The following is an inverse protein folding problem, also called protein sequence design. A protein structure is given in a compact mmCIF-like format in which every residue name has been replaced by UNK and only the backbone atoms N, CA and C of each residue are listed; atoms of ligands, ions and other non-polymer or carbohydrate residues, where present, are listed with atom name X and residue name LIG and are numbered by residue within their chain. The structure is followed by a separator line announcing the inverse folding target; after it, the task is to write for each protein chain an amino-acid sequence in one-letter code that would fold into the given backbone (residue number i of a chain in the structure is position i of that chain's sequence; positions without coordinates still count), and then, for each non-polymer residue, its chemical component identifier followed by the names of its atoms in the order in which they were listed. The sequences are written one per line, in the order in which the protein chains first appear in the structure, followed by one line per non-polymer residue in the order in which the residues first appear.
data_IF_479233576344
#
_entry.id   IF_479233576344
#
_cell.length_a   1.000
_cell.length_b   1.000
_cell.length_c   1.000
_cell.angle_alpha   90.00
_cell.angle_beta   90.00
_cell.angle_gamma   90.00
#
_symmetry.space_group_name_H-M   'P 1'
#
loop_
_entity.id
_entity.type
_entity.pdbx_description
1 polymer ?
#
# COMPACT_ATOMS: atom_id res chain seq x y z
N UNK A 1 10.39 10.72 18.47
CA UNK A 1 9.40 12.30 18.32
C UNK A 1 8.26 12.82 18.91
N UNK A 2 7.83 12.14 17.84
CA UNK A 2 6.21 12.19 18.02
C UNK A 2 5.56 10.68 18.45
N UNK A 3 6.83 9.46 18.51
CA UNK A 3 6.76 8.90 19.30
C UNK A 3 7.05 8.57 21.18
N UNK A 4 7.31 9.81 21.44
CA UNK A 4 7.82 10.05 22.91
C UNK A 4 6.57 11.09 23.26
N UNK A 5 6.00 11.28 22.70
CA UNK A 5 4.53 12.16 23.18
C UNK A 5 4.15 11.76 23.86
N UNK A 6 3.36 11.46 24.89
CA UNK A 6 2.64 10.68 25.90
C UNK A 6 1.46 11.35 25.90
N UNK A 7 0.77 12.98 25.69
CA UNK A 7 -0.50 13.52 25.86
C UNK A 7 -0.34 14.18 24.14
N UNK A 8 -1.99 14.14 23.87
CA UNK A 8 -2.13 15.09 22.86
C UNK A 8 -1.86 16.63 22.77
N UNK A 9 -1.76 16.95 24.35
CA UNK A 9 -0.95 18.57 24.58
C UNK A 9 0.55 18.65 24.16
N UNK A 10 1.20 17.50 24.17
CA UNK A 10 2.64 17.71 23.66
C UNK A 10 2.81 17.24 22.82
N UNK A 11 1.98 16.60 21.84
CA UNK A 11 2.02 16.54 20.32
C UNK A 11 1.38 17.77 20.04
N UNK A 12 0.26 18.68 20.59
CA UNK A 12 -0.11 19.91 20.01
C UNK A 12 1.62 20.87 20.30
N UNK A 13 2.13 20.96 21.55
CA UNK A 13 3.08 22.12 21.48
C UNK A 13 4.43 21.17 20.60
N UNK A 14 4.79 20.31 20.11
CA UNK A 14 6.19 19.85 19.54
C UNK A 14 5.54 20.18 17.98
N UNK A 15 4.30 19.97 17.09
CA UNK A 15 3.83 20.67 15.99
C UNK A 15 3.68 22.18 16.29
N UNK A 16 3.81 22.84 17.17
CA UNK A 16 3.48 23.74 17.21
C UNK A 16 4.97 24.79 17.22
N UNK A 17 5.81 24.11 17.66
CA UNK A 17 7.13 24.53 17.56
C UNK A 17 7.82 24.37 16.64
N UNK A 18 7.52 23.06 15.41
CA UNK A 18 7.96 22.22 14.37
C UNK A 18 7.67 23.73 13.37
N UNK A 19 6.37 24.53 13.60
CA UNK A 19 5.95 25.11 12.56
C UNK A 19 6.47 26.59 12.65
N UNK A 20 6.76 26.58 14.16
CA UNK A 20 7.36 28.10 14.58
C UNK A 20 8.83 28.14 13.41
N UNK A 21 9.95 26.98 14.03
CA UNK A 21 11.01 26.93 12.72
C UNK A 21 10.70 26.88 11.83
N UNK A 22 9.46 26.08 10.90
CA UNK A 22 9.75 25.74 9.35
C UNK A 22 8.83 27.84 9.38
N UNK A 23 8.52 28.39 9.71
CA UNK A 23 8.19 30.08 9.75
C UNK A 23 9.09 30.80 9.51
N UNK A 24 10.25 30.67 10.65
CA UNK A 24 11.52 30.88 10.80
C UNK A 24 12.87 30.80 9.62
N UNK A 25 12.45 29.79 9.02
CA UNK A 25 13.33 29.00 7.50
C UNK A 25 12.50 30.17 5.91
N UNK A 26 10.94 30.27 6.56
CA UNK A 26 10.23 30.36 5.43
C UNK A 26 10.78 32.40 5.30
N UNK A 27 11.09 32.55 6.19
CA UNK A 27 11.19 34.48 6.49
C UNK A 27 12.34 34.45 6.70
N UNK A 28 13.43 33.65 6.43
CA UNK A 28 14.79 34.02 6.47
C UNK A 28 15.30 35.22 5.59
N UNK A 29 16.13 35.80 5.74
CA UNK A 29 16.63 37.03 4.99
C UNK A 29 17.44 36.60 4.18
N UNK A 30 18.16 35.23 4.63
CA UNK A 30 19.57 34.71 3.90
C UNK A 30 18.84 33.52 2.84
N UNK A 31 18.83 32.96 1.77
CA UNK A 31 18.54 32.38 0.48
C UNK A 31 18.54 30.97 1.50
N UNK A 32 17.81 29.92 1.51
CA UNK A 32 18.25 28.75 1.91
C UNK A 32 17.19 27.70 0.90
N UNK A 33 17.99 26.94 0.48
CA UNK A 33 17.91 25.89 -0.90
C UNK A 33 17.93 24.29 0.10
N UNK A 34 16.85 24.00 -0.24
CA UNK A 34 16.99 22.27 0.01
C UNK A 34 17.82 21.39 -0.77
N UNK A 35 18.86 21.01 -0.80
CA UNK A 35 19.85 19.49 -1.49
C UNK A 35 19.28 18.57 -1.09
N UNK A 36 18.19 17.91 -2.05
CA UNK A 36 17.24 16.73 -1.59
C UNK A 36 18.55 15.49 -2.70
N UNK A 37 19.30 14.69 -1.47
CA UNK A 37 19.57 13.50 -1.87
C UNK A 37 19.14 12.66 -1.29
N UNK A 38 17.97 11.77 -2.22
CA UNK A 38 17.42 10.64 -1.85
C UNK A 38 16.26 11.19 -1.17
N UNK A 39 15.72 10.33 -0.15
CA UNK A 39 13.91 10.20 0.11
C UNK A 39 14.35 11.07 1.36
N UNK A 40 12.86 12.20 0.53
CA UNK A 40 12.72 13.26 1.26
C UNK A 40 11.35 13.27 1.61
N UNK A 41 11.00 12.64 3.38
CA UNK A 41 9.33 11.91 3.36
C UNK A 41 8.95 12.99 4.41
N UNK A 42 7.68 13.54 5.05
CA UNK A 42 6.75 13.66 6.11
C UNK A 42 7.45 15.10 6.36
N UNK A 43 8.61 15.22 7.59
CA UNK A 43 8.76 16.29 8.16
C UNK A 43 10.33 16.42 7.49
N UNK A 44 10.67 15.58 6.50
CA UNK A 44 11.77 16.33 5.65
C UNK A 44 11.41 16.67 4.46
N UNK A 45 10.13 16.53 3.70
CA UNK A 45 9.28 17.30 2.53
C UNK A 45 8.54 18.33 3.79
N UNK A 46 8.03 18.99 4.81
CA UNK A 46 7.78 19.77 5.61
C UNK A 46 9.02 21.23 5.68
N UNK A 47 10.22 20.60 5.67
CA UNK A 47 11.18 21.41 5.70
C UNK A 47 11.75 21.93 4.15
N UNK A 48 11.52 20.78 3.56
CA UNK A 48 12.10 21.06 2.19
C UNK A 48 11.15 22.42 1.53
N UNK A 49 10.14 22.16 1.67
CA UNK A 49 8.37 23.62 1.31
C UNK A 49 8.53 24.60 1.70
N UNK A 50 9.66 24.55 3.31
CA UNK A 50 9.65 25.62 4.08
C UNK A 50 10.97 26.65 3.17
N UNK A 51 11.77 25.89 2.83
CA UNK A 51 12.93 26.33 2.43
C UNK A 51 13.06 27.10 0.52
N UNK A 52 13.42 28.49 0.71
CA UNK A 52 13.17 29.06 -0.66
C UNK A 52 12.92 28.38 -2.25
N UNK A 53 14.08 27.85 -2.15
CA UNK A 53 14.61 27.01 -3.21
C UNK A 53 14.71 25.71 -2.91
N UNK A 54 14.45 24.44 -4.22
CA UNK A 54 14.42 22.93 -3.56
C UNK A 54 15.38 22.57 -4.93
N UNK A 55 16.27 21.77 -4.67
CA UNK A 55 17.26 21.05 -5.82
C UNK A 55 17.21 19.71 -5.42
N UNK A 56 16.94 18.79 -6.12
CA UNK A 56 16.97 17.23 -5.73
C UNK A 56 17.56 16.53 -7.03
N UNK A 57 17.33 15.36 -6.35
CA UNK A 57 18.31 14.19 -7.32
C UNK A 57 16.98 13.00 -7.77
N UNK A 58 17.35 12.80 -8.98
CA UNK A 58 15.78 11.90 -9.74
C UNK A 58 15.98 10.73 -8.41
N UNK A 59 15.87 10.93 -7.29
CA UNK A 59 15.46 10.03 -6.57
C UNK A 59 14.10 10.07 -5.54
N UNK A 60 12.81 9.61 -5.75
CA UNK A 60 11.48 9.74 -5.61
C UNK A 60 11.48 10.37 -4.49
N UNK A 61 10.74 11.51 -3.76
CA UNK A 61 10.19 11.63 -2.63
C UNK A 61 9.30 10.36 -1.86
N UNK A 62 9.61 9.74 -1.34
CA UNK A 62 8.95 8.76 -0.97
C UNK A 62 7.69 10.09 0.79
N UNK A 63 6.45 9.50 0.46
CA UNK A 63 5.22 10.69 1.08
C UNK A 63 4.58 9.63 2.34
N UNK A 64 4.87 8.56 2.77
CA UNK A 64 3.68 7.98 3.79
C UNK A 64 4.41 7.80 4.72
N UNK A 65 3.45 8.75 6.16
CA UNK A 65 3.33 7.84 7.15
C UNK A 65 1.47 8.74 7.14
N UNK A 66 0.65 7.68 7.55
CA UNK A 66 -1.17 7.63 7.93
C UNK A 66 -0.83 9.18 8.69
N UNK A 67 -0.60 9.61 9.28
CA UNK A 67 -0.21 11.14 9.69
C UNK A 67 -0.58 12.30 8.59
N UNK A 68 -1.06 13.26 9.57
CA UNK A 68 -1.77 14.54 8.93
C UNK A 68 -0.11 15.43 9.09
N UNK A 69 -0.05 16.25 8.25
CA UNK A 69 1.53 17.31 8.03
C UNK A 69 1.11 18.28 9.22
N UNK A 70 2.58 17.95 10.30
CA UNK A 70 2.37 18.44 11.42
C UNK A 70 3.32 20.43 11.28
N UNK A 71 4.36 20.30 10.56
CA UNK A 71 4.88 21.42 10.72
C UNK A 71 4.48 22.40 9.96
N UNK A 72 3.77 22.24 9.16
CA UNK A 72 2.79 23.39 8.31
C UNK A 72 3.08 22.90 6.94
N UNK A 73 2.81 21.98 6.40
CA UNK A 73 2.38 20.92 4.89
C UNK A 73 1.25 21.19 4.39
N UNK A 74 -0.05 21.14 5.71
CA UNK A 74 -1.05 21.42 5.23
C UNK A 74 -1.39 23.11 4.33
N UNK A 75 -0.40 24.08 5.01
CA UNK A 75 -0.60 25.49 4.22
C UNK A 75 0.64 25.02 3.18
N UNK A 76 1.94 24.88 3.58
CA UNK A 76 2.73 25.37 2.01
C UNK A 76 2.47 24.88 0.99
N UNK A 77 1.66 23.50 0.93
CA UNK A 77 1.77 22.49 0.34
C UNK A 77 1.09 22.98 -1.17
N UNK A 78 -0.06 23.20 -0.27
CA UNK A 78 -1.49 23.33 -1.37
C UNK A 78 -1.34 24.89 -2.21
N UNK A 79 -0.33 26.01 -1.20
CA UNK A 79 -0.09 27.01 -2.64
C UNK A 79 1.06 27.04 -3.01
N UNK A 80 1.86 25.93 -3.08
CA UNK A 80 3.21 26.14 -3.78
C UNK A 80 2.75 24.66 -5.41
N UNK A 81 2.05 23.45 -5.21
CA UNK A 81 1.72 22.43 -6.26
C UNK A 81 0.58 23.00 -6.69
N UNK A 82 -0.95 24.19 -6.30
CA UNK A 82 -2.21 24.06 -5.83
C UNK A 82 -2.82 22.53 -5.23
N UNK A 83 -4.07 23.47 -4.80
CA UNK A 83 -5.06 22.03 -3.93
C UNK A 83 -4.83 20.79 -4.78
N UNK A 84 -5.43 20.64 -5.89
CA UNK A 84 -5.68 19.00 -5.96
C UNK A 84 -5.02 18.27 -6.00
N UNK A 85 -3.54 18.86 -6.70
CA UNK A 85 -2.17 17.82 -6.42
C UNK A 85 -2.03 17.91 -4.50
N UNK A 86 -1.74 19.13 -3.97
CA UNK A 86 -1.72 18.75 -2.62
C UNK A 86 -2.38 17.50 -2.05
N UNK A 87 -3.86 18.03 -2.32
CA UNK A 87 -4.91 17.04 -1.34
C UNK A 87 -4.04 15.45 -1.89
N UNK A 88 -4.60 15.22 -3.15
CA UNK A 88 -3.52 14.19 -3.86
C UNK A 88 -2.56 13.28 -3.19
N UNK A 89 -1.72 14.48 -2.92
CA UNK A 89 -0.39 13.66 -2.39
C UNK A 89 -0.56 13.77 -1.22
N UNK A 90 -1.25 14.44 0.23
CA UNK A 90 -1.42 14.23 1.43
C UNK A 90 -2.74 13.11 1.61
N UNK A 91 -3.78 12.81 0.81
CA UNK A 91 -4.63 12.01 1.17
C UNK A 91 -4.26 10.47 0.58
N UNK A 92 -3.50 10.46 -0.59
CA UNK A 92 -2.93 8.97 -0.94
C UNK A 92 -1.30 8.69 -0.21
N UNK A 93 -0.97 10.00 0.18
CA UNK A 93 0.90 9.64 0.51
C UNK A 93 1.64 8.76 -0.22
N UNK A 94 1.17 9.10 -2.03
CA UNK A 94 2.01 8.28 -3.03
C UNK A 94 3.08 9.15 -3.40
N UNK A 95 4.20 8.26 -3.56
CA UNK A 95 5.41 8.61 -3.69
C UNK A 95 5.34 9.49 -5.47
N UNK A 96 6.21 10.57 -5.21
CA UNK A 96 6.47 11.37 -6.75
C UNK A 96 7.77 11.32 -7.54
N UNK A 97 8.04 10.71 -9.03
CA UNK A 97 9.13 11.13 -9.21
C UNK A 97 10.18 12.00 -9.06
N UNK A 98 10.80 12.33 -8.93
CA UNK A 98 11.86 13.58 -9.39
C UNK A 98 11.32 15.03 -10.68
N UNK A 99 10.76 14.15 -11.97
CA UNK A 99 10.50 15.02 -12.99
C UNK A 99 9.04 15.40 -12.48
N UNK A 100 8.24 14.52 -11.52
CA UNK A 100 7.20 15.17 -12.04
C UNK A 100 6.47 15.99 -10.77
N UNK A 101 7.82 16.02 -9.38
CA UNK A 101 8.13 16.74 -8.87
C UNK A 101 8.09 18.27 -8.89
N UNK A 102 9.56 18.17 -10.31
CA UNK A 102 9.66 19.80 -10.88
C UNK A 102 8.27 19.99 -11.97
N UNK A 103 7.59 19.34 -12.49
CA UNK A 103 6.71 20.05 -13.20
C UNK A 103 5.32 20.75 -12.30
N UNK A 104 5.71 19.71 -11.25
CA UNK A 104 4.51 20.89 -10.24
C UNK A 104 4.83 21.43 -9.34
N UNK A 105 5.99 22.23 -9.50
CA UNK A 105 6.78 22.89 -8.90
C UNK A 105 7.06 22.66 -7.88
N UNK A 106 7.00 21.30 -6.51
CA UNK A 106 6.99 20.98 -5.58
C UNK A 106 8.25 21.11 -5.59
N UNK A 107 9.56 20.57 -6.55
CA UNK A 107 10.92 21.09 -6.50
C UNK A 107 11.49 22.20 -8.07
N UNK A 108 12.21 22.81 -8.16
CA UNK A 108 12.44 23.69 -8.69
C UNK A 108 13.44 23.21 -9.74
N UNK A 109 14.59 22.76 -9.59
CA UNK A 109 15.35 21.44 -10.11
C UNK A 109 15.96 20.03 -10.36
N UNK A 110 15.61 19.72 -10.76
CA UNK A 110 16.35 18.13 -10.84
C UNK A 110 17.52 17.93 -11.18
N UNK A 111 18.86 16.97 -10.67
CA UNK A 111 19.92 16.76 -10.82
C UNK A 111 20.11 15.02 -11.45
N UNK A 112 20.38 14.50 -12.28
CA UNK A 112 20.99 13.45 -12.22
C UNK A 112 22.15 12.64 -11.83
N UNK A 113 22.14 11.62 -11.65
CA UNK A 113 23.07 10.98 -10.35
C UNK A 113 24.05 10.77 -12.07
N UNK A 114 25.42 11.10 -11.32
CA UNK A 114 26.85 11.30 -12.17
C UNK A 114 27.27 9.33 -11.68
N UNK A 115 27.94 9.48 -13.22
CA UNK A 115 28.53 8.50 -13.78
C UNK A 115 29.93 7.76 -12.37
N UNK A 116 30.20 6.48 -12.26
CA UNK A 116 31.29 6.38 -11.73
C UNK A 116 32.50 6.94 -11.96
N UNK A 117 33.09 8.10 -10.91
CA UNK A 117 34.37 8.72 -11.42
C UNK A 117 36.02 8.09 -10.70
N UNK A 118 36.39 9.21 -10.06
CA UNK A 118 37.23 8.74 -9.01
C UNK A 118 36.54 9.12 -7.73
N UNK A 119 35.60 9.30 -7.65
CA UNK A 119 34.67 8.94 -6.18
C UNK A 119 33.51 8.03 -6.82
N UNK A 120 32.64 7.53 -5.65
CA UNK A 120 31.59 6.85 -5.74
C UNK A 120 30.74 7.73 -6.51
N UNK A 121 29.39 6.89 -6.98
CA UNK A 121 28.28 8.16 -8.01
C UNK A 121 28.09 8.79 -6.75
N UNK A 122 27.43 8.10 -5.38
CA UNK A 122 27.05 8.69 -4.19
C UNK A 122 27.53 10.03 -4.04
N UNK A 123 28.84 9.60 -3.55
CA UNK A 123 30.00 10.77 -3.18
C UNK A 123 29.93 12.18 -4.06
N UNK A 124 30.30 11.90 -5.45
CA UNK A 124 30.20 12.71 -6.60
C UNK A 124 28.98 13.44 -6.83
N UNK A 125 27.89 12.66 -7.08
CA UNK A 125 26.56 12.99 -6.87
C UNK A 125 26.06 14.50 -5.59
N UNK A 126 26.50 14.03 -4.44
CA UNK A 126 26.26 14.80 -3.59
C UNK A 126 27.23 15.71 -3.49
N UNK A 127 28.51 15.93 -4.27
CA UNK A 127 29.25 17.37 -4.17
C UNK A 127 28.84 18.36 -5.23
N UNK A 128 28.03 17.31 -6.19
CA UNK A 128 27.61 17.98 -7.52
C UNK A 128 26.45 19.04 -6.91
N UNK A 129 25.43 17.78 -6.13
CA UNK A 129 23.78 18.74 -5.76
C UNK A 129 24.31 19.98 -4.68
N UNK A 130 25.33 19.87 -3.38
CA UNK A 130 25.51 20.90 -2.48
C UNK A 130 26.40 22.11 -3.93
N UNK A 131 27.09 21.78 -4.57
CA UNK A 131 27.38 23.09 -5.74
C UNK A 131 26.43 23.31 -6.24
N UNK A 132 25.39 23.17 -7.00
CA UNK A 132 24.33 23.47 -7.63
C UNK A 132 23.49 24.56 -6.42
N UNK A 133 22.94 23.87 -5.16
CA UNK A 133 22.00 24.01 -4.54
C UNK A 133 23.33 25.70 -3.33
N UNK A 134 24.31 25.68 -3.75
CA UNK A 134 25.16 26.61 -3.19
C UNK A 134 24.58 27.74 -4.11
N UNK A 135 25.06 27.87 -5.76
CA UNK A 135 25.34 28.50 -7.00
C UNK A 135 23.60 29.25 -7.13
N UNK A 136 22.39 28.05 -7.00
CA UNK A 136 21.12 28.87 -6.66
C UNK A 136 20.88 29.66 -5.74
N UNK A 137 21.29 29.32 -4.27
CA UNK A 137 21.78 30.26 -3.32
C UNK A 137 22.25 31.79 -3.39
N UNK A 138 23.69 31.77 -4.63
CA UNK A 138 24.18 33.08 -4.82
C UNK A 138 23.32 33.65 -5.62
N UNK A 139 23.00 32.74 -6.90
CA UNK A 139 21.76 33.76 -7.62
C UNK A 139 20.69 34.25 -7.30
N UNK A 140 19.75 33.51 -6.00
CA UNK A 140 18.83 33.91 -5.46
C UNK A 140 18.83 35.41 -4.37
N UNK A 141 20.39 35.07 -3.80
CA UNK A 141 20.87 36.53 -2.96
C UNK A 141 21.43 37.89 -4.32
N UNK A 142 21.54 37.39 -5.46
CA UNK A 142 21.47 38.32 -6.67
C UNK A 142 20.19 38.73 -7.20
N UNK A 143 18.71 38.13 -6.52
CA UNK A 143 17.82 38.45 -8.09
C UNK A 143 17.90 37.43 -9.14
N UNK A 144 18.86 36.69 -9.49
CA UNK A 144 19.50 36.82 -10.78
C UNK A 144 18.30 35.10 -11.19
N UNK A 145 18.10 34.50 -9.70
CA UNK A 145 17.45 33.71 -9.84
C UNK A 145 15.61 33.85 -9.35
N UNK A 146 14.16 33.54 -10.20
CA UNK A 146 13.12 33.88 -10.09
C UNK A 146 12.86 32.56 -9.03
N UNK A 147 11.99 32.98 -8.02
CA UNK A 147 10.88 32.21 -6.97
C UNK A 147 9.53 32.44 -7.47
N UNK A 148 9.52 30.61 -8.33
CA UNK A 148 8.68 30.53 -9.15
C UNK A 148 7.51 30.51 -8.38
N UNK A 149 5.90 30.89 -9.23
CA UNK A 149 4.73 31.32 -8.88
C UNK A 149 4.02 30.38 -8.45
N UNK A 150 3.14 31.64 -7.17
CA UNK A 150 1.98 30.94 -6.80
C UNK A 150 1.44 29.73 -7.93
N UNK A 151 0.82 28.75 -7.86
CA UNK A 151 -0.56 28.22 -8.55
C UNK A 151 -1.83 28.40 -7.46
N UNK A 152 -2.94 29.49 -7.86
CA UNK A 152 -3.52 30.33 -7.66
C UNK A 152 -5.10 29.43 -7.90
N UNK A 153 -4.87 28.21 -8.60
CA UNK A 153 -5.90 28.10 -9.33
C UNK A 153 -6.88 27.19 -8.01
N UNK A 154 -8.13 27.29 -7.82
CA UNK A 154 -8.96 27.18 -7.00
C UNK A 154 -9.77 26.31 -7.57
N UNK A 155 -9.71 24.66 -7.79
CA UNK A 155 -10.10 24.09 -8.30
C UNK A 155 -11.31 22.95 -7.50
N UNK A 156 -12.13 22.58 -8.45
CA UNK A 156 -13.64 21.85 -7.49
C UNK A 156 -12.73 20.90 -6.32
N UNK A 157 -13.36 21.36 -5.70
CA UNK A 157 -12.85 20.48 -4.02
C UNK A 157 -13.70 19.10 -4.16
N UNK A 158 -15.23 18.73 -4.58
CA UNK A 158 -16.19 17.84 -4.53
C UNK A 158 -15.71 16.33 -4.85
N UNK A 159 -14.41 16.36 -6.18
CA UNK A 159 -13.69 15.25 -6.77
C UNK A 159 -13.38 14.23 -5.28
N UNK A 160 -12.73 14.91 -3.80
CA UNK A 160 -12.02 14.33 -2.99
C UNK A 160 -12.77 14.04 -1.90
N UNK A 161 -14.68 14.50 -1.46
CA UNK A 161 -15.39 13.77 -1.06
C UNK A 161 -15.79 12.61 -1.50
N UNK A 162 -15.31 12.04 -2.62
CA UNK A 162 -15.36 10.38 -2.73
C UNK A 162 -14.46 9.49 -2.40
N UNK A 163 -12.92 10.11 -2.39
CA UNK A 163 -11.98 9.67 -1.65
C UNK A 163 -12.44 9.37 -0.45
N UNK A 164 -13.17 9.76 0.76
CA UNK A 164 -13.56 9.43 1.79
C UNK A 164 -14.89 8.78 2.02
N UNK A 165 -15.23 8.31 0.96
CA UNK A 165 -16.08 6.75 0.24
C UNK A 165 -15.43 5.59 0.60
N UNK A 166 -14.58 6.07 -0.12
CA UNK A 166 -13.32 4.31 0.31
C UNK A 166 -12.75 4.19 1.38
N UNK A 167 -12.59 5.55 2.01
CA UNK A 167 -12.08 4.84 3.54
C UNK A 167 -13.01 4.56 4.57
N UNK A 168 -14.45 4.18 4.06
CA UNK A 168 -15.27 4.04 5.01
C UNK A 168 -15.54 4.59 6.00
N UNK A 169 -14.34 6.18 6.17
CA UNK A 169 -14.38 6.67 6.92
C UNK A 169 -14.30 6.24 8.36
N UNK A 170 -12.99 5.06 8.01
CA UNK A 170 -12.32 4.35 9.58
C UNK A 170 -11.15 5.49 9.63
N UNK A 171 -10.79 5.99 8.84
CA UNK A 171 -9.91 6.72 8.87
C UNK A 171 -9.60 8.13 9.28
N UNK A 172 -9.75 8.98 10.19
CA UNK A 172 -9.40 9.60 10.91
C UNK A 172 -8.50 10.66 10.19
N UNK A 173 -7.34 10.74 9.79
CA UNK A 173 -6.48 11.57 9.00
C UNK A 173 -6.84 12.15 7.61
N UNK A 174 -7.60 11.10 6.25
CA UNK A 174 -8.14 12.42 5.73
C UNK A 174 -9.55 13.32 5.57
N UNK A 175 -10.17 13.02 6.77
CA UNK A 175 -11.12 14.07 7.09
C UNK A 175 -10.67 14.62 8.08
N UNK A 176 -9.67 15.01 8.68
CA UNK A 176 -8.77 16.14 9.67
C UNK A 176 -7.92 16.69 8.52
N UNK A 177 -7.14 16.25 7.37
CA UNK A 177 -6.26 16.44 6.62
C UNK A 177 -7.33 17.89 5.57
N UNK A 178 -8.15 17.29 5.15
CA UNK A 178 -9.58 18.64 4.05
C UNK A 178 -9.78 19.16 5.61
N UNK A 179 -10.56 19.20 6.59
CA UNK A 179 -11.01 20.16 7.74
C UNK A 179 -9.58 21.05 7.75
N UNK A 180 -8.63 20.64 7.84
CA UNK A 180 -7.46 21.29 8.12
C UNK A 180 -7.01 22.55 7.14
N UNK A 181 -7.35 22.11 5.59
CA UNK A 181 -7.15 22.95 4.47
C UNK A 181 -8.44 23.98 4.54
N UNK A 182 -9.10 23.78 4.69
CA UNK A 182 -10.76 24.05 4.40
C UNK A 182 -10.51 25.73 5.76
N UNK A 183 -10.21 25.19 7.12
CA UNK A 183 -10.12 26.29 8.13
C UNK A 183 -8.80 27.66 7.36
N UNK A 184 -8.04 26.91 6.78
CA UNK A 184 -6.72 27.73 6.71
C UNK A 184 -7.39 28.55 5.59
N UNK A 185 -8.27 28.65 4.42
CA UNK A 185 -8.54 28.85 3.55
C UNK A 185 -9.80 29.84 3.90
N UNK A 186 -10.57 29.80 5.17
CA UNK A 186 -11.73 30.34 5.55
C UNK A 186 -11.13 31.72 6.58
N UNK A 187 -9.71 31.75 6.73
CA UNK A 187 -8.90 32.48 7.48
C UNK A 187 -8.56 32.22 9.29
N UNK A 188 -9.34 31.27 9.39
CA UNK A 188 -9.59 30.80 10.75
C UNK A 188 -8.27 30.21 11.00
N UNK A 189 -7.04 30.73 12.26
CA UNK A 189 -6.26 30.05 12.14
C UNK A 189 -5.76 29.13 12.97
N UNK A 190 -6.45 28.66 14.08
CA UNK A 190 -6.54 27.55 15.06
C UNK A 190 -6.72 26.47 14.40
N UNK A 191 -5.76 25.68 14.13
CA UNK A 191 -5.60 24.08 13.77
C UNK A 191 -5.63 22.79 15.05
N UNK A 192 -6.30 22.61 15.93
CA UNK A 192 -5.54 21.48 16.90
C UNK A 192 -6.38 19.84 16.12
N UNK A 193 -5.34 19.52 16.10
CA UNK A 193 -5.55 18.65 14.93
C UNK A 193 -4.35 17.29 15.60
N UNK A 194 -3.79 17.30 16.46
CA UNK A 194 -2.81 16.76 17.09
C UNK A 194 -3.28 15.00 17.94
N UNK A 195 -4.63 15.67 18.08
CA UNK A 195 -5.75 14.50 18.36
C UNK A 195 -5.44 12.80 18.07
N UNK A 196 -4.82 13.78 16.42
CA UNK A 196 -4.86 12.69 15.26
C UNK A 196 -3.89 11.28 15.72
N UNK A 197 -2.44 12.04 16.20
CA UNK A 197 -0.97 11.36 16.56
C UNK A 197 -1.43 10.45 17.63
N UNK A 198 -2.50 10.47 18.51
CA UNK A 198 -2.65 10.10 19.86
C UNK A 198 -3.83 8.77 19.09
N UNK A 199 -4.17 8.57 18.22
CA UNK A 199 -5.49 7.83 17.58
C UNK A 199 -4.59 6.51 17.68
N UNK A 200 -5.80 5.46 18.18
CA UNK A 200 -5.45 3.88 17.88
C UNK A 200 -5.35 3.56 16.31
N UNK A 201 -5.54 4.31 15.19
CA UNK A 201 -5.18 3.99 14.06
C UNK A 201 -4.45 5.21 13.48
N UNK A 202 -3.47 5.71 14.26
CA UNK A 202 -2.13 6.70 13.65
C UNK A 202 -1.45 5.42 14.80
N UNK A 203 -1.65 4.59 16.07
CA UNK A 203 -0.36 3.85 16.29
C UNK A 203 -0.11 2.70 15.67
N UNK A 204 -1.42 2.14 15.58
CA UNK A 204 -1.60 0.80 14.54
C UNK A 204 -0.65 0.66 13.14
N UNK A 205 -1.13 2.13 12.25
CA UNK A 205 -0.39 2.47 11.39
C UNK A 205 1.17 2.69 11.43
N UNK A 206 1.22 3.38 12.72
CA UNK A 206 3.07 3.47 12.77
C UNK A 206 3.81 1.77 12.92
N UNK A 207 2.71 0.89 13.50
CA UNK A 207 3.17 -0.24 13.96
C UNK A 207 3.41 -0.75 12.80
N UNK A 208 2.81 -0.85 11.84
CA UNK A 208 2.74 -1.56 10.82
C UNK A 208 3.67 -0.78 9.91
N UNK A 209 4.44 0.18 9.80
CA UNK A 209 5.68 1.01 8.89
C UNK A 209 6.77 0.39 9.83
N UNK A 210 6.92 0.24 10.93
CA UNK A 210 7.96 -0.55 11.25
C UNK A 210 7.89 -1.74 11.60
N UNK A 211 6.94 -2.59 11.67
CA UNK A 211 7.04 -4.29 11.31
C UNK A 211 7.34 -4.40 9.71
N UNK A 212 7.22 -3.30 8.34
CA UNK A 212 7.05 -3.15 7.18
C UNK A 212 8.63 -2.78 6.89
N UNK A 213 9.25 -2.22 7.70
CA UNK A 213 10.71 -1.75 7.62
C UNK A 213 11.64 -2.82 8.33
N UNK A 214 11.21 -3.74 9.62
CA UNK A 214 11.72 -4.56 9.62
C UNK A 214 11.65 -5.85 9.28
N UNK A 215 10.74 -6.28 8.38
CA UNK A 215 10.42 -6.95 7.16
C UNK A 215 11.07 -6.91 5.64
N UNK A 216 11.48 -5.79 5.69
CA UNK A 216 12.55 -5.24 4.15
C UNK A 216 13.86 -5.82 5.05
N UNK A 217 14.52 -5.38 5.64
CA UNK A 217 16.15 -6.24 6.25
C UNK A 217 15.65 -7.91 5.93
N UNK A 218 17.21 -7.84 5.83
CA UNK A 218 17.39 -8.99 5.46
C UNK A 218 17.71 -9.67 6.93
N UNK A 219 16.68 -10.53 7.46
CA UNK A 219 16.70 -11.11 8.29
C UNK A 219 17.76 -12.00 8.63
N UNK A 220 18.56 -12.72 7.37
CA UNK A 220 19.89 -13.53 7.68
C UNK A 220 20.73 -12.69 6.95
N UNK A 221 21.87 -13.32 7.40
CA UNK A 221 23.70 -12.60 7.14
C UNK A 221 23.12 -12.28 5.22
N UNK A 222 24.21 -12.05 4.80
CA UNK A 222 24.51 -11.61 3.14
C UNK A 222 24.49 -13.22 2.84
N UNK A 223 23.99 -13.52 1.54
CA UNK A 223 24.53 -15.01 1.28
C UNK A 223 25.57 -15.02 0.17
N UNK A 224 26.14 -16.25 0.98
CA UNK A 224 27.91 -16.62 0.55
C UNK A 224 27.69 -16.58 -0.83
N UNK A 225 26.42 -16.79 -1.58
CA UNK A 225 26.86 -17.15 -3.16
C UNK A 225 25.35 -16.37 -3.46
N UNK A 226 26.02 -15.01 -4.46
CA UNK A 226 24.90 -14.05 -5.68
C UNK A 226 24.00 -15.10 -6.00
N UNK A 227 22.95 -15.23 -5.40
CA UNK A 227 21.67 -16.10 -6.39
C UNK A 227 21.64 -15.88 -7.49
N UNK A 228 21.96 -17.18 -8.41
CA UNK A 228 21.39 -16.78 -9.63
C UNK A 228 21.08 -18.23 -10.17
N UNK A 229 20.56 -19.00 -11.25
CA UNK A 229 18.74 -18.96 -11.45
C UNK A 229 18.39 -19.05 -10.54
N UNK A 230 17.10 -19.07 -10.24
CA UNK A 230 16.21 -19.57 -9.39
C UNK A 230 14.49 -20.57 -9.69
N UNK A 231 14.50 -21.56 -9.45
CA UNK A 231 13.49 -22.73 -10.43
C UNK A 231 12.40 -22.70 -9.22
N UNK A 232 11.35 -21.39 -9.60
CA UNK A 232 10.39 -21.62 -8.91
C UNK A 232 9.28 -22.93 -9.36
N UNK A 233 8.88 -23.59 -8.60
CA UNK A 233 7.76 -24.81 -9.23
C UNK A 233 6.12 -24.52 -8.50
N UNK A 234 5.26 -23.77 -9.91
CA UNK A 234 3.88 -23.67 -9.63
C UNK A 234 3.10 -24.54 -10.11
N UNK A 235 3.61 -25.78 -9.39
CA UNK A 235 2.37 -26.70 -9.70
C UNK A 235 1.35 -26.88 -8.81
N UNK A 236 0.28 -27.62 -9.27
CA UNK A 236 -0.96 -27.76 -8.94
C UNK A 236 -0.87 -28.49 -7.08
N UNK A 237 -1.51 -28.42 -6.14
CA UNK A 237 -1.55 -28.55 -4.64
C UNK A 237 -1.61 -30.13 -4.04
N UNK A 238 -1.59 -31.04 -5.36
CA UNK A 238 -1.27 -32.47 -5.40
C UNK A 238 0.33 -32.76 -4.56
N UNK A 239 0.74 -33.40 -3.14
CA UNK A 239 1.62 -33.35 -2.36
C UNK A 239 2.81 -34.53 -3.77
N UNK A 240 2.09 -35.61 -4.09
CA UNK A 240 2.73 -36.82 -4.88
C UNK A 240 3.23 -36.21 -6.06
N UNK A 241 2.60 -35.04 -6.95
CA UNK A 241 3.40 -34.47 -8.34
C UNK A 241 4.50 -33.48 -8.12
N UNK A 242 4.15 -33.09 -6.91
CA UNK A 242 5.54 -31.83 -5.94
C UNK A 242 6.72 -32.63 -5.56
N UNK A 243 6.36 -33.76 -5.05
CA UNK A 243 7.35 -34.74 -4.84
C UNK A 243 8.34 -35.09 -5.89
N UNK A 244 7.32 -35.38 -6.86
CA UNK A 244 8.22 -36.05 -8.11
C UNK A 244 8.97 -35.07 -9.07
N UNK A 245 8.31 -34.26 -8.82
CA UNK A 245 9.25 -32.68 -9.94
C UNK A 245 10.40 -32.26 -9.00
N UNK A 246 10.01 -32.37 -7.59
CA UNK A 246 10.96 -31.55 -6.89
C UNK A 246 12.46 -33.04 -7.18
N UNK A 247 12.07 -34.49 -6.88
CA UNK A 247 13.14 -35.22 -7.34
C UNK A 247 13.71 -35.56 -8.91
N UNK A 248 13.09 -35.01 -9.68
CA UNK A 248 13.56 -34.71 -11.13
C UNK A 248 14.27 -33.19 -11.51
N UNK A 249 13.52 -32.38 -10.82
CA UNK A 249 14.61 -31.35 -11.06
C UNK A 249 15.73 -31.24 -10.04
N UNK A 250 16.10 -32.14 -8.62
CA UNK A 250 17.05 -32.04 -8.10
C UNK A 250 18.03 -33.05 -9.07
N UNK A 251 17.73 -33.54 -9.67
CA UNK A 251 18.64 -34.84 -10.54
C UNK A 251 19.07 -34.05 -11.38
N UNK A 252 18.76 -32.94 -11.62
CA UNK A 252 19.35 -32.21 -12.96
C UNK A 252 20.01 -30.67 -12.68
N UNK A 253 19.58 -30.03 -11.55
CA UNK A 253 20.38 -28.82 -10.67
C UNK A 253 21.56 -28.70 -10.14
N UNK A 254 22.73 -27.81 -10.21
CA UNK A 254 24.03 -28.16 -9.32
C UNK A 254 23.05 -28.25 -7.73
N UNK A 255 24.68 -28.42 -7.31
CA UNK A 255 24.21 -28.78 -5.83
C UNK A 255 24.29 -27.82 -4.82
N UNK A 256 24.09 -26.45 -5.41
CA UNK A 256 24.04 -25.01 -4.82
C UNK A 256 23.05 -24.18 -4.95
N UNK A 257 22.11 -25.05 -6.24
CA UNK A 257 21.18 -24.37 -7.00
C UNK A 257 20.09 -24.16 -5.93
N UNK A 258 19.08 -22.90 -5.44
CA UNK A 258 18.55 -23.53 -4.51
C UNK A 258 16.83 -23.86 -5.33
N UNK A 259 16.00 -24.30 -4.54
CA UNK A 259 14.45 -24.76 -5.25
C UNK A 259 13.30 -24.48 -4.06
N UNK A 260 13.15 -23.51 -4.90
CA UNK A 260 11.75 -22.62 -4.10
C UNK A 260 10.18 -23.74 -5.07
N UNK A 261 9.34 -23.95 -3.99
CA UNK A 261 8.11 -23.94 -4.12
C UNK A 261 6.70 -22.68 -3.78
N UNK A 262 6.49 -22.19 -5.34
CA UNK A 262 5.54 -21.64 -4.84
C UNK A 262 3.97 -22.25 -4.72
N UNK A 263 3.71 -23.16 -3.59
CA UNK A 263 2.47 -23.71 -3.37
C UNK A 263 1.06 -22.27 -2.90
N UNK A 264 0.07 -22.44 -4.39
CA UNK A 264 -0.78 -21.95 -3.71
C UNK A 264 -1.83 -22.42 -3.59
N UNK A 265 -2.12 -23.52 -2.53
CA UNK A 265 -2.21 -24.11 -1.48
C UNK A 265 -1.26 -22.94 -0.62
N UNK A 266 -1.45 -21.59 -0.50
CA UNK A 266 -0.86 -21.03 0.78
C UNK A 266 -0.69 -21.48 1.56
N UNK A 267 0.85 -21.04 1.88
CA UNK A 267 1.35 -21.97 3.39
C UNK A 267 0.14 -22.32 4.13
N UNK A 268 0.18 -23.83 4.82
CA UNK A 268 -1.29 -24.18 5.20
C UNK A 268 -1.51 -23.22 6.26
N UNK A 269 -0.58 -22.43 7.61
CA UNK A 269 -0.37 -21.31 7.99
C UNK A 269 -1.01 -20.18 7.37
N UNK A 270 -0.98 -19.64 6.24
CA UNK A 270 -1.60 -18.13 5.64
C UNK A 270 -3.16 -18.27 5.85
N UNK A 271 -3.51 -19.73 5.16
CA UNK A 271 -4.98 -20.07 4.76
C UNK A 271 -5.35 -20.50 6.27
N UNK A 272 -4.76 -21.25 7.16
CA UNK A 272 -5.24 -21.56 8.31
C UNK A 272 -5.27 -20.41 9.40
N UNK A 273 -4.93 -18.88 8.78
CA UNK A 273 -4.95 -17.81 9.76
C UNK A 273 -6.28 -17.03 8.91
N UNK A 274 -6.73 -17.56 8.14
CA UNK A 274 -7.75 -16.98 7.66
C UNK A 274 -9.14 -17.68 7.79
N UNK A 275 -8.26 -18.95 7.95
CA UNK A 275 -10.16 -20.15 7.78
C UNK A 275 -10.74 -20.38 8.98
N UNK A 276 -10.75 -19.92 10.15
CA UNK A 276 -11.23 -19.54 11.04
C UNK A 276 -12.41 -18.27 10.90
N UNK A 277 -11.91 -17.40 10.26
CA UNK A 277 -12.96 -16.30 10.07
C UNK A 277 -14.45 -16.50 9.26
N UNK A 278 -13.45 -17.91 7.80
CA UNK A 278 -14.30 -18.01 6.94
C UNK A 278 -15.21 -18.95 7.20
N UNK A 279 -14.71 -19.78 8.06
CA UNK A 279 -15.94 -20.62 8.59
C UNK A 279 -16.60 -20.09 9.87
N UNK A 280 -16.41 -19.18 10.36
CA UNK A 280 -17.62 -18.69 11.06
C UNK A 280 -18.41 -17.56 10.40
N UNK A 281 -17.82 -17.15 9.24
CA UNK A 281 -18.71 -16.18 8.05
C UNK A 281 -19.63 -17.56 7.32
N UNK A 282 -19.36 -18.75 7.02
CA UNK A 282 -20.24 -19.67 6.96
C UNK A 282 -21.61 -20.01 7.91
N UNK A 283 -20.84 -20.05 9.32
CA UNK A 283 -21.79 -20.05 10.58
C UNK A 283 -22.93 -18.66 10.28
N UNK A 284 -22.58 -17.77 10.51
CA UNK A 284 -23.36 -16.46 10.47
C UNK A 284 -24.49 -16.31 9.23
N UNK A 285 -24.11 -16.84 7.92
CA UNK A 285 -24.75 -17.09 7.03
C UNK A 285 -25.99 -18.21 7.18
N UNK A 286 -25.71 -19.60 8.04
CA UNK A 286 -26.64 -20.13 8.94
C UNK A 286 -27.23 -20.14 9.71
N UNK A 287 -26.97 -19.48 10.38
CA UNK A 287 -27.72 -18.66 11.26
C UNK A 287 -29.19 -17.74 10.79
N UNK A 288 -29.09 -17.47 9.14
CA UNK A 288 -29.87 -16.87 8.70
C UNK A 288 -29.41 -15.18 7.69
N UNK A 289 -28.45 -15.07 8.50
CA UNK A 289 -27.60 -13.50 8.28
C UNK A 289 -27.51 -13.45 6.00
N UNK A 290 -28.24 -12.55 5.41
CA UNK A 290 -28.23 -12.48 4.52
C UNK A 290 -26.54 -11.92 3.95
N UNK A 291 -26.16 -12.51 2.71
CA UNK A 291 -24.96 -12.34 2.39
C UNK A 291 -24.46 -11.19 1.92
N UNK A 292 -25.80 -10.24 1.27
CA UNK A 292 -25.07 -8.61 1.49
C UNK A 292 -24.76 -7.87 2.50
N UNK A 293 -25.89 -8.33 3.78
CA UNK A 293 -25.54 -7.97 5.03
C UNK A 293 -24.24 -8.35 5.40
N UNK A 294 -23.66 -9.91 4.88
CA UNK A 294 -22.46 -9.93 6.22
C UNK A 294 -21.35 -8.95 5.37
N UNK A 295 -21.19 -9.07 3.44
CA UNK A 295 -20.00 -8.75 3.29
C UNK A 295 -20.27 -6.98 3.45
N UNK A 296 -21.17 -6.49 3.12
CA UNK A 296 -21.63 -5.36 4.00
C UNK A 296 -20.73 -4.92 5.29
N UNK A 297 -20.91 -5.66 6.26
CA UNK A 297 -20.99 -5.54 7.88
C UNK A 297 -19.27 -5.80 8.01
N UNK A 298 -18.87 -6.57 6.88
CA UNK A 298 -17.29 -6.91 7.27
C UNK A 298 -16.77 -5.78 6.38
N UNK A 299 -16.70 -5.49 5.41
CA UNK A 299 -16.57 -3.75 4.74
C UNK A 299 -16.55 -2.84 5.30
N UNK A 300 -17.93 -2.75 6.22
CA UNK A 300 -17.88 -1.46 7.33
C UNK A 300 -16.85 -1.53 8.32
N UNK A 301 -16.52 -2.91 8.88
CA UNK A 301 -15.60 -3.19 9.84
C UNK A 301 -13.87 -2.83 8.86
N UNK A 302 -14.41 -2.67 7.77
CA UNK A 302 -12.24 -2.12 7.23
C UNK A 302 -11.84 -3.34 6.50
N UNK A 303 -12.38 -4.51 6.28
CA UNK A 303 -12.01 -5.62 5.26
C UNK A 303 -12.09 -5.15 3.47
N UNK A 304 -10.88 -5.02 3.09
CA UNK A 304 -11.12 -4.72 1.64
C UNK A 304 -11.81 -5.40 0.88
N UNK A 305 -12.42 -6.72 0.89
CA UNK A 305 -13.64 -7.28 0.22
C UNK A 305 -14.32 -8.10 1.39
N UNK A 306 -15.59 -7.75 1.27
CA UNK A 306 -16.50 -8.30 2.04
C UNK A 306 -16.41 -10.21 2.68
N UNK A 307 -16.82 -10.75 3.21
CA UNK A 307 -16.35 -12.06 3.71
C UNK A 307 -16.52 -13.22 2.88
N UNK A 308 -17.99 -13.22 2.52
CA UNK A 308 -18.75 -14.12 1.40
C UNK A 308 -18.43 -13.81 -0.24
N UNK A 309 -17.72 -12.80 -0.63
CA UNK A 309 -17.00 -11.81 -1.67
C UNK A 309 -15.18 -12.62 -1.94
N UNK A 310 -15.36 -12.51 -0.39
CA UNK A 310 -13.29 -13.38 -0.09
C UNK A 310 -13.58 -14.62 -0.72
N UNK A 311 -14.85 -15.35 -0.04
CA UNK A 311 -15.06 -16.83 -0.18
C UNK A 311 -14.68 -17.11 -1.66
N UNK A 312 -16.13 -16.48 -2.56
CA UNK A 312 -15.89 -16.69 -3.93
C UNK A 312 -14.84 -16.39 -4.69
N UNK A 313 -13.98 -15.22 -4.07
CA UNK A 313 -12.85 -15.08 -5.18
C UNK A 313 -12.21 -16.32 -5.25
N UNK A 314 -11.95 -16.51 -3.90
CA UNK A 314 -10.86 -18.10 -3.41
C UNK A 314 -11.40 -19.12 -3.89
N UNK A 315 -12.26 -19.09 -3.90
CA UNK A 315 -12.77 -20.69 -4.56
C UNK A 315 -13.53 -21.52 -3.78
N UNK A 316 -14.49 -21.70 -3.64
CA UNK A 316 -15.64 -22.14 -2.77
C UNK A 316 -14.96 -23.94 -2.39
N UNK A 317 -14.23 -24.73 -3.46
CA UNK A 317 -13.82 -25.93 -3.31
C UNK A 317 -12.52 -26.11 -2.91
N UNK A 318 -11.36 -24.95 -3.05
CA UNK A 318 -10.35 -24.45 -2.20
C UNK A 318 -10.46 -24.56 -1.07
N UNK A 319 -11.29 -24.02 -0.49
CA UNK A 319 -12.13 -23.58 1.25
C UNK A 319 -12.02 -24.72 1.90
N UNK A 320 -13.13 -25.48 1.26
CA UNK A 320 -13.62 -26.80 1.81
C UNK A 320 -12.66 -28.05 2.21
N UNK A 321 -11.36 -27.89 0.79
CA UNK A 321 -10.22 -28.82 0.94
C UNK A 321 -9.40 -27.93 1.91
N UNK A 322 -8.86 -26.98 1.99
CA UNK A 322 -8.51 -26.48 3.36
C UNK A 322 -8.76 -26.73 4.61
N UNK A 323 -10.08 -26.30 4.73
CA UNK A 323 -11.07 -26.49 5.90
C UNK A 323 -11.17 -28.30 6.78
N UNK A 324 -11.15 -29.08 5.54
CA UNK A 324 -10.98 -30.25 6.02
C UNK A 324 -9.60 -30.53 6.34
N UNK A 325 -8.38 -30.54 5.69
CA UNK A 325 -6.89 -30.38 6.02
C UNK A 325 -6.85 -30.03 7.47
N UNK A 326 -7.15 -28.44 7.71
CA UNK A 326 -7.03 -27.86 8.54
C UNK A 326 -7.58 -28.83 10.00
N UNK A 327 -9.19 -29.22 9.53
CA UNK A 327 -9.74 -29.84 10.48
C UNK A 327 -9.01 -31.38 11.15
N UNK A 328 -7.86 -31.86 9.96
CA UNK A 328 -8.01 -33.00 10.81
C UNK A 328 -6.67 -32.70 12.04
N UNK A 329 -5.73 -31.56 11.74
CA UNK A 329 -5.03 -30.90 12.50
C UNK A 329 -4.74 -30.18 13.66
N UNK A 330 -6.23 -29.63 13.73
CA UNK A 330 -6.38 -28.41 14.80
C UNK A 330 -8.25 -28.49 15.17
N UNK A 331 -8.24 -29.56 14.83
CA UNK A 331 -10.01 -30.26 15.45
C UNK A 331 -10.93 -29.18 15.47
N UNK A 332 -12.16 -29.05 16.93
CA UNK A 332 -12.96 -28.59 16.67
C UNK A 332 -12.47 -26.78 16.52
N UNK A 333 -11.41 -26.36 16.76
CA UNK A 333 -11.03 -24.89 16.85
C UNK A 333 -11.58 -24.11 15.03
N UNK A 334 -11.46 -24.94 14.41
CA UNK A 334 -11.33 -24.63 12.66
C UNK A 334 -12.66 -24.95 12.48
N UNK A 335 -13.41 -25.71 12.68
CA UNK A 335 -14.87 -26.36 12.77
C UNK A 335 -16.36 -25.29 13.34
N UNK A 336 -15.79 -24.22 12.38
CA UNK A 336 -16.76 -22.62 12.15
C UNK A 336 -18.18 -23.65 11.39
N UNK A 337 -19.20 -22.86 10.70
CA UNK A 337 -20.18 -23.78 10.30
C UNK A 337 -20.16 -24.91 9.07
N UNK A 338 -21.32 -25.77 9.44
CA UNK A 338 -21.56 -26.73 8.81
C UNK A 338 -21.03 -27.26 7.43
N UNK A 339 -19.91 -27.22 7.04
CA UNK A 339 -19.32 -26.64 5.37
C UNK A 339 -20.45 -28.40 4.65
N UNK A 340 -20.61 -29.34 5.26
CA UNK A 340 -20.97 -30.66 4.79
C UNK A 340 -22.57 -30.73 4.81
N UNK A 341 -23.34 -29.56 5.50
CA UNK A 341 -24.66 -29.69 6.09
C UNK A 341 -25.17 -28.68 4.57
N UNK A 342 -26.91 -29.40 4.88
CA UNK A 342 -27.70 -29.06 3.79
C UNK A 342 -28.45 -27.08 3.63
N UNK A 343 -27.34 -26.64 4.92
CA UNK A 343 -27.37 -25.05 5.04
C UNK A 343 -26.33 -24.76 3.98
N UNK A 344 -25.24 -25.05 3.89
CA UNK A 344 -23.92 -24.68 3.22
C UNK A 344 -24.80 -24.69 1.28
N UNK A 345 -25.48 -25.65 0.75
CA UNK A 345 -26.25 -25.79 0.06
C UNK A 345 -27.46 -25.28 -0.25
N UNK A 346 -28.19 -24.84 0.39
CA UNK A 346 -29.30 -23.67 0.77
C UNK A 346 -28.51 -22.31 0.54
N UNK A 347 -27.08 -22.00 1.45
CA UNK A 347 -26.42 -20.83 0.67
C UNK A 347 -26.16 -20.93 -0.72
N UNK A 348 -25.19 -21.94 -1.19
CA UNK A 348 -25.15 -21.98 -2.33
C UNK A 348 -26.51 -22.33 -3.44
N UNK A 349 -27.00 -22.64 -3.25
CA UNK A 349 -28.42 -22.26 -4.40
C UNK A 349 -29.26 -20.81 -4.21
N UNK A 350 -28.94 -20.25 -3.21
CA UNK A 350 -29.78 -19.27 -3.15
C UNK A 350 -28.64 -17.94 -3.66
N UNK A 351 -27.27 -18.33 -3.86
CA UNK A 351 -26.04 -17.90 -4.59
C UNK A 351 -25.95 -18.08 -6.13
N UNK A 352 -26.51 -19.20 -6.56
CA UNK A 352 -26.61 -19.80 -7.86
C UNK A 352 -27.59 -18.88 -8.55
N UNK A 353 -29.00 -18.64 -7.60
CA UNK A 353 -30.40 -18.17 -8.14
C UNK A 353 -30.20 -16.67 -8.54
N UNK A 354 -28.87 -15.48 -7.94
CA UNK A 354 -28.59 -14.77 -8.52
C UNK A 354 -27.71 -14.63 -9.27
N UNK A 355 -26.81 -15.58 -10.39
CA UNK A 355 -26.13 -14.83 -11.17
C UNK A 355 -26.83 -15.31 -12.86
N UNK A 356 -27.92 -16.33 -12.49
CA UNK A 356 -28.82 -16.53 -13.90
C UNK A 356 -30.60 -15.75 -13.36
N UNK A 357 -30.73 -14.80 -14.34
CA UNK A 357 -31.70 -14.47 -14.47
C UNK A 357 -32.95 -14.88 -15.38
N UNK A 358 -32.37 -16.11 -15.96
CA UNK A 358 -33.10 -16.60 -17.18
C UNK A 358 -33.62 -18.75 -16.94
N UNK A 359 -34.41 -18.79 -17.04
CA UNK A 359 -35.23 -20.10 -17.40
C UNK A 359 -34.68 -20.76 -16.08
N UNK A 360 -35.67 -21.29 -15.15
CA UNK A 360 -35.81 -22.78 -14.61
C UNK A 360 -37.56 -22.98 -14.31
N UNK A 361 -38.14 -23.10 -15.23
CA UNK A 361 -39.22 -23.95 -15.11
C UNK A 361 -39.36 -25.51 -14.53
N UNK A 362 -40.05 -25.66 -13.38
CA UNK A 362 -40.23 -26.57 -12.15
C UNK A 362 -40.44 -27.85 -13.22
N UNK A 363 -39.77 -28.70 -13.52
CA UNK A 363 -39.77 -30.26 -14.22
C UNK A 363 -38.91 -30.83 -15.09
N UNK A 364 -37.56 -30.58 -14.98
CA UNK A 364 -36.38 -31.06 -15.81
C UNK A 364 -35.72 -31.05 -14.18
N UNK A 365 -35.18 -32.42 -14.26
CA UNK A 365 -33.76 -33.09 -13.50
C UNK A 365 -32.68 -32.57 -13.69
N UNK A 366 -31.89 -32.60 -12.86
CA UNK A 366 -30.59 -31.53 -12.70
C UNK A 366 -29.79 -31.66 -13.67
N UNK A 367 -28.88 -30.95 -14.16
CA UNK A 367 -28.39 -31.37 -16.03
C UNK A 367 -26.53 -31.33 -15.17
N UNK A 368 -26.55 -32.80 -15.30
CA UNK A 368 -25.01 -33.19 -15.21
C UNK A 368 -24.20 -32.31 -15.40
N UNK A 369 -23.22 -31.77 -14.43
CA UNK A 369 -22.45 -30.98 -14.59
C UNK A 369 -21.62 -31.41 -15.47
N UNK A 370 -20.97 -31.10 -16.79
CA UNK A 370 -20.26 -31.93 -17.73
C UNK A 370 -18.75 -31.58 -17.60
N UNK A 371 -17.58 -31.92 -16.93
CA UNK A 371 -16.64 -31.67 -16.18
C UNK A 371 -15.47 -31.62 -17.38
N UNK A 372 -16.34 -31.40 -19.06
CA UNK A 372 -14.89 -32.06 -20.05
C UNK A 372 -14.87 -30.70 -20.88
N UNK A 373 -15.37 -29.27 -20.21
CA UNK A 373 -15.17 -27.93 -21.08
C UNK A 373 -13.97 -27.29 -20.37
N UNK A 374 -13.61 -27.53 -19.31
CA UNK A 374 -12.58 -27.05 -18.84
C UNK A 374 -11.26 -27.90 -19.22
N UNK A 375 -10.66 -29.17 -19.35
CA UNK A 375 -9.94 -29.46 -19.98
C UNK A 375 -9.14 -29.51 -21.56
N UNK A 376 -9.97 -29.02 -22.63
CA UNK A 376 -9.33 -28.71 -23.94
C UNK A 376 -8.50 -27.24 -23.38
N UNK A 377 -9.02 -26.25 -22.99
CA UNK A 377 -8.37 -25.00 -22.62
C UNK A 377 -7.21 -25.05 -22.08
N UNK A 378 -6.70 -26.13 -21.19
CA UNK A 378 -5.48 -26.31 -20.49
C UNK A 378 -4.29 -26.63 -21.09
N UNK A 379 -5.31 -28.14 -21.86
CA UNK A 379 -3.50 -28.72 -23.11
C UNK A 379 -2.89 -27.76 -23.98
N UNK A 380 -3.54 -26.41 -24.28
CA UNK A 380 -2.72 -25.53 -25.40
C UNK A 380 -2.01 -24.08 -24.39
N UNK A 381 -1.79 -24.42 -23.29
CA UNK A 381 -1.13 -23.88 -22.06
C UNK A 381 0.39 -24.31 -22.20
N UNK A 382 0.13 -25.53 -21.77
CA UNK A 382 0.62 -26.31 -21.40
C UNK A 382 2.38 -26.31 -22.13
N UNK A 383 2.09 -26.25 -23.27
CA UNK A 383 3.17 -26.54 -24.55
C UNK A 383 3.77 -25.23 -24.90
N UNK A 384 3.98 -24.15 -24.24
CA UNK A 384 4.76 -22.72 -24.61
C UNK A 384 6.05 -22.74 -23.88
N UNK A 385 6.24 -23.20 -23.31
CA UNK A 385 7.67 -23.02 -22.43
C UNK A 385 8.78 -24.27 -22.56
N UNK A 386 9.88 -23.87 -23.65
CA UNK A 386 10.82 -24.78 -24.02
C UNK A 386 10.51 -25.25 -25.73
N UNK A 387 11.16 -24.16 -25.79
CA UNK A 387 11.57 -23.99 -27.45
C UNK A 387 12.19 -22.85 -27.80
N UNK A 388 13.57 -22.50 -26.82
CA UNK A 388 14.26 -21.49 -27.96
C UNK A 388 15.61 -21.98 -28.55
N UNK A 389 15.87 -22.50 -29.24
CA UNK A 389 16.79 -23.03 -30.32
C UNK A 389 17.85 -21.73 -29.77
N UNK A 390 19.62 -22.07 -29.20
CA UNK A 390 20.37 -21.85 -29.19
C UNK A 390 21.56 -23.03 -29.15
#
# INVERSE_FOLDING_TARGET
MIQDCKTAGEATLLSQEGQRMMKKIEKSLKPIVAAINGSCLSGGLEFAIACHYRVGTDSPPEVLQGLLPGAGGTQRLPKMIGLPSALELMLTGRNIQAEKAKRLGLVHQVVNMLDPGLNSPEEGTTEYLEKVAVDCACGIAKEETALTVENSGMQKIERYILTLEQTKRLYPAPLKIIKSIKLVWSRDQKLDTNELEMSSQSNALIGLYQGKVACKKNRFRVPEKKVKPLAILGAMAHLHIKHKVLQEVEAVIPPHCIFASKTSAVLITDIAEATPMLNEAVGVLQEGVNIKKLDLLTKSFGFPLGAASLEDEVGIDVLINAAEELGKAFGSRICGGNISGKGFYRILRAWVQRRAPVLWEPGHSMPTFNFALGQQKLHNSMLRCLMTED
#
